data_IF_683575374562
#
_entry.id   IF_683575374562
#
_cell.length_a   1.000
_cell.length_b   1.000
_cell.length_c   1.000
_cell.angle_alpha   90.00
_cell.angle_beta   90.00
_cell.angle_gamma   90.00
#
_symmetry.space_group_name_H-M   'P 1'
#
loop_
_entity.id
_entity.type
_entity.pdbx_description
1 polymer ?
#
# COMPACT_ATOMS: atom_id res chain seq x y z
N UNK A 1 11.73 -19.98 0.53
CA UNK A 1 10.78 -19.38 1.31
C UNK A 1 9.78 -19.84 2.38
N UNK A 2 9.75 -19.05 3.84
CA UNK A 2 8.85 -20.02 4.41
C UNK A 2 7.32 -19.15 4.35
N UNK A 3 6.24 -19.99 4.67
CA UNK A 3 5.19 -19.59 4.17
C UNK A 3 4.62 -17.90 4.95
N UNK A 4 5.33 -17.85 6.12
CA UNK A 4 4.73 -16.61 6.85
C UNK A 4 5.31 -15.54 5.85
N UNK A 5 6.58 -15.76 5.39
CA UNK A 5 6.75 -14.68 4.11
C UNK A 5 6.25 -14.26 3.14
N UNK A 6 5.90 -15.73 2.45
CA UNK A 6 4.81 -15.75 1.72
C UNK A 6 3.62 -14.85 1.78
N UNK A 7 3.02 -14.79 2.40
CA UNK A 7 2.04 -14.09 3.13
C UNK A 7 2.30 -12.79 3.27
N UNK A 8 3.04 -12.46 3.95
CA UNK A 8 3.59 -10.84 4.14
C UNK A 8 3.55 -10.21 2.53
N UNK A 9 4.40 -11.36 1.82
CA UNK A 9 4.71 -10.40 0.76
C UNK A 9 3.21 -10.26 0.18
N UNK A 10 2.41 -11.29 -0.16
CA UNK A 10 1.32 -11.28 -0.85
C UNK A 10 0.50 -9.72 0.06
N UNK A 11 0.59 -9.61 0.97
CA UNK A 11 0.20 -8.43 1.85
C UNK A 11 0.32 -7.37 1.27
N UNK A 12 1.52 -7.10 1.13
CA UNK A 12 2.23 -5.96 0.56
C UNK A 12 1.51 -5.60 -0.80
N UNK A 13 1.43 -6.83 -1.72
CA UNK A 13 0.83 -6.77 -3.38
C UNK A 13 -0.50 -6.73 -3.37
N UNK A 14 -1.40 -6.68 -2.23
CA UNK A 14 -2.56 -6.38 -1.96
C UNK A 14 -2.82 -5.20 -2.17
N UNK A 15 -1.99 -4.47 -1.17
CA UNK A 15 -1.88 -2.92 -0.23
C UNK A 15 -1.60 -2.05 -1.90
N UNK A 16 -0.27 -2.71 -2.57
CA UNK A 16 0.36 -1.99 -3.83
C UNK A 16 -0.96 -1.64 -4.72
N UNK A 17 -1.64 -2.85 -4.63
CA UNK A 17 -2.93 -3.07 -5.73
C UNK A 17 -4.14 -1.74 -5.48
N UNK A 18 -4.36 -1.82 -4.14
CA UNK A 18 -4.97 -0.50 -3.77
C UNK A 18 -4.42 0.48 -3.84
N UNK A 19 -3.65 0.47 -3.34
CA UNK A 19 -2.69 2.05 -3.88
C UNK A 19 -3.08 2.20 -5.54
N UNK A 20 -2.82 1.68 -5.98
CA UNK A 20 -2.35 1.80 -7.40
C UNK A 20 -4.03 2.22 -8.20
N UNK A 21 -5.03 1.64 -7.45
CA UNK A 21 -5.92 1.74 -7.91
C UNK A 21 -6.86 3.18 -7.38
N UNK A 22 -5.99 3.66 -5.92
CA UNK A 22 -6.85 5.20 -5.82
C UNK A 22 -6.30 5.91 -6.28
N UNK A 23 -4.82 5.68 -7.04
CA UNK A 23 -3.88 6.82 -7.47
C UNK A 23 -4.89 6.82 -9.18
N UNK A 24 -5.26 5.68 -9.87
CA UNK A 24 -6.23 5.66 -11.04
C UNK A 24 -7.25 6.13 -10.68
N UNK A 25 -8.15 6.53 -9.81
CA UNK A 25 -8.97 6.98 -9.57
C UNK A 25 -8.77 8.93 -9.39
N UNK A 26 -7.82 9.06 -8.67
CA UNK A 26 -7.37 10.32 -8.79
C UNK A 26 -7.30 10.65 -10.07
N UNK A 27 -6.49 10.43 -10.92
CA UNK A 27 -6.13 11.29 -12.44
C UNK A 27 -7.20 11.00 -13.35
N UNK A 28 -8.54 10.12 -12.68
CA UNK A 28 -9.95 10.27 -13.66
C UNK A 28 -10.62 11.29 -12.72
N UNK A 29 -10.50 11.52 -11.96
CA UNK A 29 -11.82 12.81 -11.34
C UNK A 29 -10.41 13.95 -12.06
N UNK A 30 -11.18 14.60 -12.63
CA UNK A 30 -10.86 16.26 -12.19
C UNK A 30 -11.03 17.04 -11.38
N UNK A 31 -11.81 16.81 -10.65
CA UNK A 31 -11.94 17.59 -9.63
C UNK A 31 -10.58 16.95 -8.40
N UNK A 32 -10.24 18.97 -7.68
CA UNK A 32 -8.79 18.85 -7.21
C UNK A 32 -9.18 17.23 -5.86
N UNK A 33 -7.48 17.30 -5.58
CA UNK A 33 -7.56 16.06 -4.82
C UNK A 33 -7.95 16.69 -3.30
N UNK A 34 -8.37 15.45 -2.66
CA UNK A 34 -9.37 15.92 -1.15
C UNK A 34 -8.21 14.79 -0.39
N UNK A 35 -8.32 15.58 0.99
CA UNK A 35 -7.80 15.54 2.27
C UNK A 35 -7.79 14.01 2.43
N UNK A 36 -8.78 13.38 2.07
CA UNK A 36 -9.27 12.42 2.74
C UNK A 36 -8.38 11.18 1.58
N UNK A 37 -8.37 11.19 0.22
CA UNK A 37 -7.74 10.77 -0.54
C UNK A 37 -6.38 10.50 -0.24
N UNK A 38 -5.42 11.70 0.52
CA UNK A 38 -4.18 11.70 0.20
C UNK A 38 -3.93 11.14 1.44
N UNK A 39 -4.51 11.31 2.47
CA UNK A 39 -4.35 10.58 3.82
C UNK A 39 -5.05 9.22 3.97
N UNK A 40 -5.18 8.76 3.02
CA UNK A 40 -5.59 7.10 2.49
C UNK A 40 -4.47 6.48 1.78
N UNK A 41 -4.11 7.01 0.56
CA UNK A 41 -2.55 7.45 0.34
C UNK A 41 -1.84 6.78 1.13
N UNK A 42 -1.51 8.16 2.23
CA UNK A 42 -0.67 7.90 3.24
C UNK A 42 -0.62 7.15 4.11
N UNK A 43 -1.72 6.47 4.22
CA UNK A 43 -2.14 5.36 5.33
C UNK A 43 -1.33 3.88 4.47
N UNK A 44 -1.60 3.70 3.04
CA UNK A 44 -1.37 2.63 2.39
C UNK A 44 -0.15 2.32 2.09
N UNK A 45 0.88 3.70 2.25
CA UNK A 45 2.05 3.92 2.08
C UNK A 45 2.85 3.43 3.55
N UNK A 46 2.37 3.59 4.35
CA UNK A 46 2.82 3.28 5.56
C UNK A 46 2.57 1.54 5.96
N UNK A 47 0.89 1.02 6.12
CA UNK A 47 1.01 -0.49 5.78
C UNK A 47 2.17 -1.16 4.93
N UNK A 48 2.46 -0.71 3.94
CA UNK A 48 3.54 -1.00 2.83
C UNK A 48 4.75 -1.54 3.62
N UNK A 49 5.05 -0.18 4.32
CA UNK A 49 6.50 0.49 4.45
C UNK A 49 6.91 -0.43 6.00
N UNK A 50 5.61 -0.55 6.78
CA UNK A 50 6.03 -1.42 7.55
C UNK A 50 6.06 -2.91 7.76
N UNK A 51 5.39 -3.35 6.74
CA UNK A 51 5.42 -4.88 6.60
C UNK A 51 6.77 -5.42 5.98
N UNK A 52 7.38 -4.46 5.27
CA UNK A 52 8.45 -4.25 4.02
C UNK A 52 9.58 -4.06 5.63
N UNK A 53 9.83 -3.63 6.67
CA UNK A 53 10.03 -3.57 7.80
C UNK A 53 10.20 -4.51 8.64
N UNK A 54 9.31 -5.36 8.52
CA UNK A 54 8.79 -6.72 9.10
C UNK A 54 10.16 -7.78 8.78
N UNK A 55 10.15 -7.69 7.07
CA UNK A 55 10.42 -8.79 6.30
C UNK A 55 12.19 -8.62 6.57
N UNK A 56 12.50 -7.34 6.79
CA UNK A 56 13.87 -6.87 6.89
C UNK A 56 14.17 -7.25 8.26
N UNK A 57 13.56 -7.25 9.18
CA UNK A 57 14.03 -7.58 10.98
C UNK A 57 13.93 -9.10 10.75
N UNK A 58 13.46 -9.47 9.78
CA UNK A 58 12.73 -11.41 9.84
C UNK A 58 14.61 -11.90 9.61
N UNK A 59 15.20 -11.17 8.86
CA UNK A 59 16.50 -11.64 8.05
C UNK A 59 17.75 -11.33 9.33
#
# INVERSE_FOLDING_TARGET
MNDEHKEKIYYIQQQADELSAEISKLMRKDAGLSEKHLNDLIKLGVFISMTCQELLDEE
#
